data_IF_267651374857
#
_entry.id   IF_267651374857
#
_cell.length_a   1.000
_cell.length_b   1.000
_cell.length_c   1.000
_cell.angle_alpha   90.00
_cell.angle_beta   90.00
_cell.angle_gamma   90.00
#
_symmetry.space_group_name_H-M   'P 1'
#
loop_
_entity.id
_entity.type
_entity.pdbx_description
1 polymer ?
#
# COMPACT_ATOMS: atom_id res chain seq x y z
N UNK A 1 -9.23 -78.61 7.16
CA UNK A 1 -8.43 -77.54 7.28
C UNK A 1 -8.92 -75.87 7.08
N UNK A 2 -8.81 -75.06 8.28
CA UNK A 2 -9.21 -73.96 7.78
C UNK A 2 -7.44 -73.19 7.88
N UNK A 3 -7.53 -72.60 6.35
CA UNK A 3 -6.77 -71.36 6.34
C UNK A 3 -6.92 -69.75 6.51
N UNK A 4 -6.65 -69.44 7.29
CA UNK A 4 -6.53 -68.00 7.59
C UNK A 4 -5.68 -67.12 7.16
N UNK A 5 -6.87 -66.38 6.02
CA UNK A 5 -5.89 -64.93 5.33
C UNK A 5 -5.13 -63.98 6.67
N UNK A 6 -3.59 -64.22 6.44
CA UNK A 6 -3.33 -62.93 7.10
C UNK A 6 -2.96 -61.81 6.08
N UNK A 7 -3.71 -60.35 5.66
CA UNK A 7 -3.37 -59.62 5.08
C UNK A 7 -1.93 -59.03 5.89
N UNK A 8 -0.85 -59.35 4.90
CA UNK A 8 0.10 -58.49 5.62
C UNK A 8 0.05 -57.21 5.35
N UNK A 9 0.04 -56.26 5.76
CA UNK A 9 0.32 -55.22 5.67
C UNK A 9 1.33 -54.33 4.85
N UNK A 10 2.02 -54.47 4.35
CA UNK A 10 3.55 -54.49 3.65
C UNK A 10 3.40 -52.75 3.75
N UNK A 11 4.82 -52.73 4.59
CA UNK A 11 5.22 -51.21 4.84
C UNK A 11 5.93 -50.56 3.49
N UNK A 12 4.91 -49.69 2.54
CA UNK A 12 5.25 -49.23 1.87
C UNK A 12 4.92 -47.86 1.87
N UNK A 13 5.31 -47.10 2.99
CA UNK A 13 4.64 -45.71 3.23
C UNK A 13 5.89 -44.75 3.93
N UNK A 14 7.50 -45.31 4.46
CA UNK A 14 8.31 -44.33 4.98
C UNK A 14 9.35 -43.23 4.05
N UNK A 15 9.09 -44.19 2.72
CA UNK A 15 10.78 -44.01 1.54
C UNK A 15 10.66 -43.09 0.89
N UNK A 16 9.42 -42.64 0.63
CA UNK A 16 8.84 -41.55 -0.56
C UNK A 16 8.85 -40.32 0.08
N UNK A 17 9.66 -39.80 1.59
CA UNK A 17 9.47 -38.66 1.50
C UNK A 17 10.83 -38.11 2.22
N UNK A 18 11.88 -38.95 1.90
CA UNK A 18 13.31 -38.72 2.61
C UNK A 18 13.98 -38.48 1.16
N UNK A 19 13.32 -39.07 0.16
CA UNK A 19 14.06 -39.11 -1.05
C UNK A 19 13.84 -37.55 -2.10
N UNK A 20 12.88 -37.01 -1.59
CA UNK A 20 12.27 -36.10 -2.46
C UNK A 20 12.85 -34.28 -1.63
N UNK A 21 13.62 -34.60 -0.17
CA UNK A 21 14.18 -34.22 0.37
C UNK A 21 16.37 -33.77 0.56
N UNK A 22 16.42 -34.96 -0.09
CA UNK A 22 17.76 -35.07 -0.53
C UNK A 22 18.76 -33.46 -1.11
N UNK A 23 18.82 -32.67 -1.22
CA UNK A 23 19.66 -31.47 -1.38
C UNK A 23 21.22 -32.23 -2.20
N UNK A 24 21.14 -32.08 -3.48
CA UNK A 24 22.22 -31.76 -4.16
C UNK A 24 22.53 -30.01 -3.98
N UNK A 25 23.36 -29.99 -3.09
CA UNK A 25 23.61 -28.64 -1.98
C UNK A 25 24.62 -27.57 -3.40
N UNK A 26 24.29 -27.76 -4.58
CA UNK A 26 25.05 -27.26 -5.24
C UNK A 26 24.62 -27.02 -6.78
N UNK A 27 23.11 -27.05 -7.13
CA UNK A 27 22.94 -27.15 -8.67
C UNK A 27 21.35 -26.16 -8.53
N UNK A 28 22.10 -24.73 -8.86
CA UNK A 28 21.06 -24.22 -8.89
C UNK A 28 19.86 -23.96 -9.75
N UNK A 29 19.55 -24.64 -10.66
CA UNK A 29 18.76 -24.99 -11.67
C UNK A 29 17.83 -25.87 -11.38
N UNK A 30 18.01 -27.00 -10.19
CA UNK A 30 17.32 -27.60 -9.55
C UNK A 30 16.25 -27.00 -8.88
N UNK A 31 17.18 -26.12 -7.88
CA UNK A 31 16.61 -25.47 -6.71
C UNK A 31 15.71 -24.28 -7.34
N UNK A 32 15.78 -23.50 -8.76
CA UNK A 32 15.37 -22.89 -9.26
C UNK A 32 13.69 -23.39 -9.52
N UNK A 33 13.75 -24.58 -10.14
CA UNK A 33 12.19 -25.89 -10.00
C UNK A 33 11.69 -26.09 -9.05
N UNK A 34 12.84 -26.16 -7.99
CA UNK A 34 11.48 -26.75 -6.95
C UNK A 34 11.07 -25.20 -6.38
N UNK A 35 11.32 -24.37 -5.97
CA UNK A 35 10.72 -23.45 -5.81
C UNK A 35 9.35 -23.10 -6.19
N UNK A 36 9.09 -23.30 -7.29
CA UNK A 36 7.68 -23.49 -8.42
C UNK A 36 6.83 -24.27 -7.85
N UNK A 37 7.20 -25.24 -6.62
CA UNK A 37 6.44 -26.48 -6.34
C UNK A 37 5.76 -25.79 -5.55
N UNK A 38 4.10 -26.13 -4.70
CA UNK A 38 3.48 -24.87 -3.90
C UNK A 38 3.31 -26.61 -2.68
N UNK A 39 4.88 -26.11 -2.09
CA UNK A 39 4.82 -27.03 -0.80
C UNK A 39 5.15 -25.83 0.52
N UNK A 40 4.45 -26.12 1.13
CA UNK A 40 4.58 -25.41 2.37
C UNK A 40 5.76 -25.24 2.88
N UNK A 41 6.94 -24.01 3.14
CA UNK A 41 7.77 -23.98 3.86
C UNK A 41 9.32 -24.72 2.58
N UNK A 42 9.25 -25.02 1.67
CA UNK A 42 9.74 -25.51 0.53
C UNK A 42 10.77 -24.58 -0.11
N UNK A 43 9.82 -23.09 -0.22
CA UNK A 43 10.12 -22.03 -0.80
C UNK A 43 11.58 -21.38 0.35
N UNK A 44 11.28 -21.05 1.56
CA UNK A 44 12.50 -20.44 2.31
C UNK A 44 13.63 -21.59 2.15
N UNK A 45 13.17 -22.68 2.53
CA UNK A 45 14.63 -23.52 2.12
C UNK A 45 15.40 -23.61 1.45
N UNK A 46 14.76 -23.39 -0.27
CA UNK A 46 15.33 -23.03 -1.51
C UNK A 46 16.32 -21.62 -1.55
N UNK A 47 15.29 -20.42 -0.99
CA UNK A 47 15.88 -19.44 -0.35
C UNK A 47 17.61 -19.28 0.30
N UNK A 48 17.58 -19.90 1.50
CA UNK A 48 18.39 -20.02 2.12
C UNK A 48 19.53 -20.92 1.43
N UNK A 49 19.19 -21.70 0.74
CA UNK A 49 20.00 -22.80 0.05
C UNK A 49 20.65 -22.00 -0.55
N UNK A 50 20.23 -20.94 -1.74
CA UNK A 50 20.85 -20.28 -2.83
C UNK A 50 21.68 -19.29 -1.96
N UNK A 51 21.25 -18.66 -1.03
CA UNK A 51 22.15 -17.86 0.32
C UNK A 51 22.86 -18.77 0.59
N UNK A 52 23.34 -19.76 0.74
CA UNK A 52 24.45 -20.64 1.13
C UNK A 52 25.29 -21.26 0.07
N UNK A 53 24.73 -20.95 -1.53
CA UNK A 53 25.56 -20.87 -2.52
C UNK A 53 26.45 -20.03 -2.64
N UNK A 54 25.73 -18.34 -2.87
CA UNK A 54 26.66 -17.89 -2.96
C UNK A 54 27.34 -17.43 -4.35
N UNK A 55 26.96 -18.48 -5.38
CA UNK A 55 27.56 -18.28 -6.64
C UNK A 55 26.69 -16.92 -7.50
N UNK A 56 27.37 -16.32 -8.78
CA UNK A 56 26.68 -15.72 -9.36
C UNK A 56 25.18 -16.07 -9.98
N UNK A 57 25.04 -17.13 -10.47
CA UNK A 57 23.56 -17.90 -11.03
C UNK A 57 22.69 -17.84 -9.41
N UNK A 58 23.32 -18.60 -7.94
CA UNK A 58 21.86 -18.20 -7.46
C UNK A 58 21.61 -17.07 -6.85
N UNK A 59 22.89 -15.94 -6.83
CA UNK A 59 22.64 -14.40 -6.70
C UNK A 59 21.47 -13.40 -7.73
N UNK A 60 21.53 -13.82 -9.11
CA UNK A 60 20.83 -14.00 -10.14
C UNK A 60 19.49 -14.55 -9.70
N UNK A 61 19.31 -15.64 -8.88
CA UNK A 61 17.79 -15.99 -8.96
C UNK A 61 17.49 -15.44 -8.01
N UNK A 62 17.80 -14.86 -6.39
CA UNK A 62 17.30 -14.51 -5.34
C UNK A 62 17.30 -12.68 -5.94
N UNK A 63 17.91 -11.91 -6.65
CA UNK A 63 17.13 -11.23 -7.27
C UNK A 63 16.13 -11.11 -8.38
N UNK A 64 16.20 -11.87 -8.90
CA UNK A 64 14.70 -12.54 -9.80
C UNK A 64 13.53 -12.18 -8.58
N UNK A 65 13.68 -13.28 -7.22
CA UNK A 65 12.52 -13.44 -6.17
C UNK A 65 12.58 -12.11 -5.64
N UNK A 66 13.73 -11.15 -5.07
CA UNK A 66 13.81 -10.01 -4.83
C UNK A 66 12.95 -8.65 -5.97
N UNK A 67 13.02 -8.87 -6.93
CA UNK A 67 11.85 -8.35 -8.16
C UNK A 67 10.65 -8.65 -8.32
N UNK A 68 10.18 -10.13 -7.65
CA UNK A 68 8.55 -10.66 -8.24
C UNK A 68 7.60 -9.85 -7.67
N UNK A 69 6.70 -9.80 -8.58
CA UNK A 69 5.31 -9.32 -7.75
C UNK A 69 4.70 -9.96 -6.29
N UNK A 70 5.82 -10.61 -5.41
CA UNK A 70 5.01 -11.35 -4.23
C UNK A 70 5.90 -11.14 -3.40
N UNK A 71 5.27 -9.97 -2.60
CA UNK A 71 5.76 -9.75 -1.29
C UNK A 71 6.45 -9.93 -0.23
N UNK A 72 6.34 -11.57 -0.15
CA UNK A 72 6.93 -12.63 1.24
C UNK A 72 7.90 -13.34 0.32
N UNK A 73 8.48 -13.53 -1.26
CA UNK A 73 9.12 -13.79 -2.08
C UNK A 73 10.20 -12.49 -1.96
N UNK A 74 9.58 -11.21 -2.13
CA UNK A 74 10.37 -10.45 -1.80
C UNK A 74 11.50 -10.19 -0.86
N UNK A 75 10.22 -10.30 0.65
CA UNK A 75 11.15 -10.11 1.69
C UNK A 75 12.16 -11.35 2.16
N UNK A 76 11.92 -12.75 1.73
CA UNK A 76 12.41 -13.65 1.89
C UNK A 76 14.20 -13.42 1.01
N UNK A 77 13.67 -12.92 -0.25
CA UNK A 77 15.00 -12.87 -1.06
C UNK A 77 15.84 -11.65 -0.29
N UNK A 78 15.49 -10.32 0.33
CA UNK A 78 15.96 -9.60 0.59
C UNK A 78 17.51 -9.85 2.21
N UNK A 79 16.14 -10.76 2.66
CA UNK A 79 17.05 -11.31 3.73
C UNK A 79 18.39 -11.83 3.13
N UNK A 80 18.17 -13.21 2.26
CA UNK A 80 19.07 -13.86 1.53
C UNK A 80 20.18 -13.00 1.01
N UNK A 81 19.92 -11.77 0.30
CA UNK A 81 20.94 -11.04 -0.65
C UNK A 81 21.90 -10.49 0.81
N UNK A 82 20.84 -10.05 2.26
CA UNK A 82 21.83 -9.41 3.48
C UNK A 82 22.75 -10.49 3.48
N UNK A 83 22.64 -11.82 3.73
CA UNK A 83 23.72 -12.72 4.20
C UNK A 83 24.90 -12.89 2.92
N UNK A 84 24.39 -12.59 2.06
CA UNK A 84 25.55 -12.90 0.93
C UNK A 84 26.64 -11.12 0.96
N UNK A 85 26.41 -10.32 1.55
CA UNK A 85 27.00 -8.97 1.53
C UNK A 85 26.11 -8.63 0.21
N UNK A 86 25.40 -8.58 -0.22
CA UNK A 86 25.00 -7.82 -1.55
C UNK A 86 24.20 -6.71 -1.63
N UNK A 87 24.45 -5.50 -2.02
CA UNK A 87 24.23 -3.85 -1.92
C UNK A 87 23.58 -3.53 -3.35
N UNK A 88 22.77 -2.93 -2.86
CA UNK A 88 21.62 -2.37 -3.85
C UNK A 88 22.41 -0.93 -4.56
N UNK A 89 21.87 -1.37 -5.84
CA UNK A 89 23.10 -0.29 -7.01
C UNK A 89 22.25 0.92 -6.78
N UNK A 90 21.42 1.36 -6.69
CA UNK A 90 20.66 2.85 -6.54
C UNK A 90 19.37 2.92 -5.45
N UNK A 91 19.45 4.31 -5.20
CA UNK A 91 18.22 4.52 -3.73
C UNK A 91 17.09 4.16 -3.81
N UNK A 92 16.41 3.64 -5.28
CA UNK A 92 15.12 3.07 -5.23
C UNK A 92 15.64 1.55 -5.17
N UNK A 93 16.24 1.27 -4.98
CA UNK A 93 16.40 -0.40 -5.05
C UNK A 93 16.62 -0.55 -3.31
N UNK A 94 17.54 0.46 -2.94
CA UNK A 94 17.91 0.64 -1.80
C UNK A 94 16.61 0.89 -0.75
N UNK A 95 15.55 1.53 -1.13
CA UNK A 95 14.41 2.59 -0.87
C UNK A 95 13.53 0.58 -0.55
N UNK A 96 13.17 -0.08 -1.74
CA UNK A 96 12.92 -1.57 -2.12
C UNK A 96 13.34 -2.41 -0.79
N UNK A 97 14.91 -2.74 -0.85
CA UNK A 97 15.31 -3.40 -0.28
C UNK A 97 14.73 -3.31 1.23
N UNK A 98 15.44 -1.98 1.94
CA UNK A 98 15.14 -1.63 3.45
C UNK A 98 13.58 -1.93 4.05
N UNK A 99 12.51 -1.78 2.78
CA UNK A 99 11.05 -2.03 2.96
C UNK A 99 11.08 -3.60 3.02
N UNK A 100 11.32 -4.48 1.89
CA UNK A 100 11.22 -5.67 1.96
C UNK A 100 12.32 -6.09 2.75
N UNK A 101 12.96 -5.91 3.47
CA UNK A 101 13.62 -6.33 4.76
C UNK A 101 13.45 -6.25 6.24
N UNK A 102 12.41 -5.22 6.06
CA UNK A 102 11.19 -4.94 7.64
C UNK A 102 12.14 -3.65 8.23
N UNK A 103 12.80 -2.60 7.38
CA UNK A 103 13.52 -1.52 8.13
C UNK A 103 13.42 -0.37 7.37
N UNK A 104 11.67 -0.41 7.99
CA UNK A 104 10.83 0.47 7.03
C UNK A 104 11.13 2.26 7.43
N UNK A 105 11.74 2.04 9.13
CA UNK A 105 12.32 3.75 9.17
C UNK A 105 13.04 4.81 8.48
N UNK A 106 14.28 3.51 8.13
CA UNK A 106 15.22 3.43 7.37
C UNK A 106 14.97 3.98 5.64
N UNK A 107 14.27 3.24 5.45
CA UNK A 107 13.00 3.49 4.17
C UNK A 107 12.56 4.55 3.61
N UNK A 108 12.02 5.22 4.74
CA UNK A 108 11.18 6.79 4.60
C UNK A 108 12.08 7.94 4.39
N UNK A 109 13.01 7.34 4.37
CA UNK A 109 14.22 8.72 3.78
C UNK A 109 14.12 8.81 2.41
N UNK A 110 14.17 7.86 1.78
CA UNK A 110 13.85 8.07 0.62
C UNK A 110 12.34 8.77 -0.15
N UNK A 111 11.51 8.83 0.49
CA UNK A 111 10.14 9.68 0.20
C UNK A 111 9.31 8.54 -0.17
N UNK A 112 8.64 9.50 -1.25
CA UNK A 112 7.51 8.81 -1.96
C UNK A 112 7.58 7.62 -2.78
N UNK A 113 9.13 7.60 -2.88
CA UNK A 113 9.48 5.92 -3.23
C UNK A 113 9.48 4.70 -2.83
N UNK A 114 8.94 4.70 -1.38
CA UNK A 114 8.92 3.58 -0.38
C UNK A 114 7.29 3.69 -0.51
N UNK A 115 6.25 4.41 -0.86
CA UNK A 115 4.62 4.04 -0.64
C UNK A 115 4.10 2.93 -1.56
N UNK A 116 4.45 2.72 -2.64
CA UNK A 116 4.50 1.56 -3.12
C UNK A 116 4.19 0.35 -2.07
N UNK A 117 5.85 -0.14 -1.81
CA UNK A 117 6.57 -1.31 -1.33
C UNK A 117 5.57 -1.44 -0.09
N UNK A 118 5.05 -0.33 0.60
CA UNK A 118 4.72 -0.52 2.12
C UNK A 118 3.73 -0.62 2.11
N UNK A 119 2.71 0.26 1.04
CA UNK A 119 1.28 -0.37 1.40
C UNK A 119 1.06 -1.86 0.37
N UNK A 120 1.85 -2.33 -0.29
CA UNK A 120 2.03 -3.77 -0.82
C UNK A 120 2.52 -4.71 0.72
N UNK A 121 3.76 -3.93 1.63
CA UNK A 121 3.96 -4.73 2.39
C UNK A 121 2.28 -4.74 3.94
N UNK A 122 1.73 -3.49 3.69
CA UNK A 122 0.89 -3.31 4.64
C UNK A 122 -0.66 -4.28 4.39
N UNK A 123 -0.65 -4.61 3.01
CA UNK A 123 -1.79 -5.54 2.96
C UNK A 123 -1.53 -7.00 3.17
N UNK A 124 -0.29 -7.06 3.43
CA UNK A 124 0.58 -8.75 4.03
C UNK A 124 0.56 -9.21 5.16
N UNK A 125 1.27 -8.14 5.94
CA UNK A 125 1.49 -7.80 7.32
C UNK A 125 -0.28 -8.14 7.96
N UNK A 126 -0.15 -9.11 9.25
CA UNK A 126 -1.11 -8.98 9.76
C UNK A 126 -0.89 -8.51 11.29
N UNK A 127 0.44 -8.73 11.63
CA UNK A 127 1.19 -7.56 12.95
C UNK A 127 0.46 -6.02 13.22
N UNK A 128 -0.42 -6.27 14.28
CA UNK A 128 -0.76 -4.76 14.33
C UNK A 128 0.49 -3.78 14.79
N UNK A 129 1.02 -4.19 15.12
CA UNK A 129 2.28 -3.22 15.79
C UNK A 129 3.11 -2.82 14.42
N UNK A 130 3.21 -3.77 13.48
CA UNK A 130 3.82 -3.43 12.06
C UNK A 130 2.91 -2.77 10.95
N UNK A 131 1.79 -3.10 11.12
CA UNK A 131 0.87 -2.39 10.47
C UNK A 131 0.78 -0.81 10.78
N UNK A 132 0.77 -0.71 12.31
CA UNK A 132 0.99 0.84 13.01
C UNK A 132 1.89 1.97 12.26
N UNK A 133 2.72 1.15 12.14
CA UNK A 133 4.70 1.38 11.99
C UNK A 133 4.53 1.80 10.55
N UNK A 134 3.67 0.88 9.61
CA UNK A 134 3.45 1.36 7.79
C UNK A 134 2.73 2.24 7.84
N UNK A 135 1.68 2.62 8.35
CA UNK A 135 0.43 3.63 8.39
C UNK A 135 1.43 4.91 9.05
N UNK A 136 1.96 5.19 9.98
CA UNK A 136 2.47 6.19 10.33
C UNK A 136 3.61 6.91 9.25
N UNK A 137 4.03 6.15 8.38
CA UNK A 137 5.52 6.04 7.38
C UNK A 137 4.58 6.56 6.09
N UNK A 138 3.16 5.72 5.93
CA UNK A 138 2.57 6.15 4.88
C UNK A 138 1.59 7.13 5.11
N UNK A 139 1.26 8.14 6.13
CA UNK A 139 0.02 8.96 6.50
C UNK A 139 1.20 10.08 6.19
N UNK A 140 2.91 10.37 6.61
CA UNK A 140 3.67 11.20 6.77
C UNK A 140 3.85 11.26 5.05
N UNK A 141 4.29 10.23 4.20
CA UNK A 141 4.38 10.35 2.76
C UNK A 141 3.58 10.90 2.02
N UNK A 142 2.54 10.40 1.95
CA UNK A 142 1.33 10.66 1.35
C UNK A 142 0.47 12.22 1.77
N UNK A 143 0.93 12.33 3.06
CA UNK A 143 0.29 13.21 3.48
C UNK A 143 0.85 14.91 2.94
N UNK A 144 2.56 14.95 2.52
CA UNK A 144 3.36 15.69 2.36
C UNK A 144 3.32 15.50 0.99
N UNK A 145 2.56 14.44 -0.31
CA UNK A 145 3.02 14.68 -1.11
C UNK A 145 1.68 15.61 -1.76
N UNK A 146 0.44 15.39 -1.04
CA UNK A 146 -0.89 16.13 -1.65
C UNK A 146 -0.43 17.54 -0.73
N UNK A 147 -0.14 17.74 0.55
CA UNK A 147 0.17 19.05 0.68
C UNK A 147 1.05 19.87 -0.56
N UNK A 148 2.10 19.41 -0.86
CA UNK A 148 2.94 19.98 -1.91
C UNK A 148 2.05 20.46 -3.51
N UNK A 149 1.22 19.30 -4.09
CA UNK A 149 -0.02 19.38 -4.51
C UNK A 149 -0.79 20.83 -4.71
N UNK A 150 -1.41 20.58 -3.14
CA UNK A 150 -2.58 21.09 -3.03
C UNK A 150 -2.35 22.87 -2.70
N UNK A 151 -1.32 22.62 -2.45
CA UNK A 151 -0.35 23.89 -1.40
C UNK A 151 -1.51 24.38 -0.36
N UNK A 152 -1.97 23.34 0.20
CA UNK A 152 -3.04 23.51 1.86
C UNK A 152 -2.30 22.60 2.77
N UNK A 153 -2.80 22.82 4.25
CA UNK A 153 -2.94 21.73 5.13
C UNK A 153 -3.64 20.55 5.05
N UNK A 154 -3.27 19.81 4.65
CA UNK A 154 -4.12 18.22 4.88
C UNK A 154 -3.37 17.27 5.76
N UNK A 155 -4.60 16.81 6.45
CA UNK A 155 -3.68 15.19 6.88
C UNK A 155 -4.28 14.01 6.24
N UNK A 156 -2.83 12.91 6.42
CA UNK A 156 -3.76 11.50 5.67
C UNK A 156 -3.62 10.65 6.43
N UNK A 157 -4.64 9.66 6.59
CA UNK A 157 -4.81 9.10 8.04
C UNK A 157 -4.88 7.39 6.99
N UNK A 158 -4.20 6.55 7.29
CA UNK A 158 -4.26 5.12 7.04
C UNK A 158 -5.14 4.46 7.95
N UNK A 159 -6.27 3.57 7.24
CA UNK A 159 -7.44 3.10 8.12
C UNK A 159 -7.76 1.28 7.30
N UNK A 160 -8.07 0.79 8.10
CA UNK A 160 -7.91 -0.86 7.89
C UNK A 160 -9.52 -0.73 7.33
N UNK A 161 -9.16 -1.29 5.83
CA UNK A 161 -10.36 -1.44 4.55
C UNK A 161 -10.73 -2.82 5.18
N UNK A 162 -11.51 -3.36 4.68
CA UNK A 162 -12.79 -5.00 4.92
C UNK A 162 -11.91 -5.84 4.18
N UNK A 163 -10.81 -5.41 3.00
CA UNK A 163 -10.32 -6.46 2.27
C UNK A 163 -8.66 -6.59 2.79
N UNK A 164 -8.48 -5.99 4.36
CA UNK A 164 -7.47 -6.10 5.19
C UNK A 164 -6.09 -5.07 4.12
N UNK A 165 -6.65 -4.46 2.89
CA UNK A 165 -6.06 -3.40 2.16
C UNK A 165 -6.26 -2.02 2.62
N UNK A 166 -5.60 -1.25 2.81
CA UNK A 166 -5.54 0.70 3.58
C UNK A 166 -6.77 1.05 2.57
N UNK A 167 -7.49 1.87 3.91
CA UNK A 167 -8.32 2.94 3.40
C UNK A 167 -7.51 4.30 3.84
N UNK A 168 -7.52 5.00 2.26
CA UNK A 168 -6.31 6.27 2.37
C UNK A 168 -7.97 7.57 3.01
N UNK A 169 -7.78 8.08 3.75
CA UNK A 169 -8.44 8.88 4.13
C UNK A 169 -7.85 10.62 4.19
N UNK A 170 -8.28 11.33 3.21
CA UNK A 170 -7.39 12.70 3.48
C UNK A 170 -8.48 13.57 3.58
N UNK A 171 -7.92 14.29 4.76
CA UNK A 171 -8.81 15.57 5.76
C UNK A 171 -7.98 16.61 5.41
N UNK A 172 -8.98 17.77 4.93
CA UNK A 172 -8.58 18.95 5.02
C UNK A 172 -9.11 20.21 4.90
N UNK A 173 -8.84 21.47 5.18
CA UNK A 173 -9.77 22.61 4.54
C UNK A 173 -9.29 23.12 3.31
N UNK A 174 -10.67 21.81 2.25
CA UNK A 174 -10.17 22.00 0.72
C UNK A 174 -11.23 23.42 0.19
N UNK A 175 -10.91 24.62 1.34
CA UNK A 175 -11.51 25.52 0.77
C UNK A 175 -10.49 27.22 1.01
N UNK A 176 -9.34 26.39 1.62
CA UNK A 176 -8.29 27.58 2.24
C UNK A 176 -7.92 28.43 1.15
N UNK A 177 -7.55 29.54 1.11
CA UNK A 177 -6.77 30.04 0.28
C UNK A 177 -7.86 30.86 -0.60
N UNK A 178 -9.13 30.18 -0.50
CA UNK A 178 -9.63 30.78 -1.64
C UNK A 178 -11.02 32.41 -0.94
N UNK A 179 -11.42 32.99 -1.40
CA UNK A 179 -12.02 33.98 -0.98
C UNK A 179 -13.85 33.89 -1.58
N UNK A 180 -14.31 34.46 -1.02
CA UNK A 180 -16.10 34.56 -1.28
C UNK A 180 -16.10 35.70 -2.47
N UNK A 181 -15.20 36.44 -2.82
CA UNK A 181 -14.99 37.38 -3.96
C UNK A 181 -14.00 37.02 -5.09
N UNK A 182 -13.98 35.72 -4.70
CA UNK A 182 -12.35 35.06 -5.52
C UNK A 182 -12.87 34.76 -7.33
N UNK A 183 -12.37 35.96 -7.90
CA UNK A 183 -12.71 35.02 -9.48
C UNK A 183 -11.92 33.77 -10.06
N UNK A 184 -12.31 32.78 -9.15
CA UNK A 184 -11.73 31.52 -10.14
C UNK A 184 -12.17 31.30 -11.41
N UNK A 185 -11.58 30.58 -12.23
CA UNK A 185 -11.98 30.24 -13.92
C UNK A 185 -12.99 29.04 -13.24
N UNK A 186 -13.45 28.54 -12.10
CA UNK A 186 -13.67 27.36 -12.24
C UNK A 186 -15.67 27.79 -11.70
N UNK A 187 -15.07 28.48 -11.14
CA UNK A 187 -16.40 29.01 -10.76
C UNK A 187 -16.43 30.91 -10.57
N UNK A 188 -17.66 31.60 -11.30
CA UNK A 188 -17.35 33.08 -11.22
C UNK A 188 -18.46 33.30 -10.49
N UNK A 189 -18.03 34.40 -9.43
CA UNK A 189 -18.97 35.13 -8.50
C UNK A 189 -18.83 34.42 -7.31
N UNK A 190 -19.57 34.63 -6.23
CA UNK A 190 -19.35 35.19 -4.73
C UNK A 190 -20.23 33.42 -4.58
N UNK A 191 -19.01 32.26 -3.41
CA UNK A 191 -19.59 31.26 -3.02
C UNK A 191 -20.80 31.29 -2.16
N UNK A 192 -21.28 32.09 -2.53
CA UNK A 192 -23.06 32.08 -1.45
C UNK A 192 -23.90 30.94 -1.34
N UNK A 193 -23.69 29.87 -2.87
CA UNK A 193 -24.73 29.10 -2.85
C UNK A 193 -23.88 27.59 -2.67
N UNK A 194 -24.15 26.56 -2.15
CA UNK A 194 -24.05 25.03 -1.96
C UNK A 194 -23.21 24.43 -2.87
N UNK A 195 -24.12 24.37 -4.55
CA UNK A 195 -23.72 24.26 -5.62
C UNK A 195 -22.07 24.72 -6.03
N UNK A 196 -22.28 25.85 -5.36
CA UNK A 196 -20.74 26.70 -6.03
C UNK A 196 -19.72 26.31 -4.80
N UNK A 197 -19.99 26.34 -3.96
CA UNK A 197 -18.72 25.61 -2.29
C UNK A 197 -18.39 24.16 -3.02
N UNK A 198 -19.30 23.30 -3.65
CA UNK A 198 -19.42 21.78 -3.95
C UNK A 198 -18.06 22.01 -5.34
N UNK A 199 -19.01 22.68 -6.15
CA UNK A 199 -18.15 22.88 -7.39
C UNK A 199 -15.98 22.86 -7.05
N UNK A 200 -16.39 23.69 -6.13
CA UNK A 200 -14.74 24.07 -5.81
C UNK A 200 -13.90 22.75 -5.13
N UNK A 201 -14.90 22.62 -4.07
CA UNK A 201 -14.45 21.55 -3.79
C UNK A 201 -14.08 20.11 -4.22
N UNK A 202 -14.90 19.48 -5.38
CA UNK A 202 -14.61 18.66 -6.50
C UNK A 202 -13.19 18.90 -7.23
N UNK A 203 -12.84 20.52 -7.25
CA UNK A 203 -11.77 20.28 -8.34
C UNK A 203 -10.78 20.16 -7.31
N UNK A 204 -10.40 20.45 -6.01
CA UNK A 204 -9.28 20.70 -4.89
C UNK A 204 -9.45 18.80 -5.04
N UNK A 205 -10.23 17.89 -4.56
CA UNK A 205 -10.85 16.18 -4.59
C UNK A 205 -10.34 15.72 -5.94
N UNK A 206 -10.11 16.44 -7.31
CA UNK A 206 -9.95 15.67 -8.38
C UNK A 206 -8.32 16.10 -8.60
N UNK A 207 -7.33 17.42 -8.06
CA UNK A 207 -6.48 17.27 -7.96
C UNK A 207 -5.46 15.88 -6.90
N UNK A 208 -5.64 15.54 -5.99
CA UNK A 208 -5.72 15.25 -4.67
C UNK A 208 -5.72 13.56 -5.22
N UNK A 209 -6.72 12.94 -6.28
CA UNK A 209 -7.52 11.83 -6.95
C UNK A 209 -6.28 11.34 -7.97
N UNK A 210 -5.90 12.83 -8.82
CA UNK A 210 -4.65 12.87 -9.94
C UNK A 210 -3.25 12.28 -9.46
N UNK A 211 -3.09 13.34 -8.29
CA UNK A 211 -1.97 12.90 -7.75
C UNK A 211 -1.63 11.77 -6.78
N UNK A 212 -2.74 11.25 -6.24
CA UNK A 212 -2.42 10.00 -5.22
C UNK A 212 -2.38 8.85 -6.40
N UNK A 213 -3.42 8.59 -7.39
CA UNK A 213 -3.71 7.31 -7.85
C UNK A 213 -1.75 7.45 -9.21
N UNK A 214 -1.47 8.44 -9.15
CA UNK A 214 -0.35 8.66 -9.96
C UNK A 214 1.02 7.43 -9.38
N UNK A 215 0.65 7.99 -7.50
CA UNK A 215 2.19 7.19 -6.77
C UNK A 215 1.77 5.76 -6.05
N UNK A 216 0.54 5.75 -5.57
CA UNK A 216 -0.12 4.83 -5.23
C UNK A 216 -0.70 3.40 -6.47
N UNK A 217 -0.12 2.26 -6.10
CA UNK A 217 -0.23 1.08 -6.90
C UNK A 217 -1.55 0.71 -7.04
N UNK A 218 -2.24 0.76 -8.29
CA UNK A 218 -3.58 0.02 -8.41
C UNK A 218 -3.50 -1.61 -7.80
N UNK A 219 -4.53 -1.54 -6.95
CA UNK A 219 -4.85 -3.08 -6.39
C UNK A 219 -4.10 -3.12 -4.83
N UNK A 220 -3.75 -1.63 -4.16
CA UNK A 220 -2.92 -1.69 -3.16
C UNK A 220 -3.86 -0.63 -2.04
N UNK A 221 -4.62 -0.27 -2.20
CA UNK A 221 -5.82 -0.09 -1.35
C UNK A 221 -7.23 -0.64 -1.72
N UNK A 222 -8.25 -0.17 -1.07
CA UNK A 222 -9.80 -0.63 -0.68
C UNK A 222 -10.08 0.83 -1.21
N UNK A 223 -10.02 1.84 -0.73
CA UNK A 223 -10.75 2.94 -1.01
C UNK A 223 -9.86 3.94 -0.62
N UNK A 224 -9.91 5.18 -1.68
CA UNK A 224 -9.51 6.71 -1.17
C UNK A 224 -10.74 7.30 -1.10
N UNK A 225 -10.52 8.39 -0.11
CA UNK A 225 -11.49 8.74 0.73
C UNK A 225 -10.99 10.33 1.01
N UNK A 226 -11.42 11.29 0.60
CA UNK A 226 -11.04 12.83 0.66
C UNK A 226 -12.43 13.70 1.76
N UNK A 227 -12.30 14.11 2.37
CA UNK A 227 -12.39 14.69 3.34
C UNK A 227 -12.59 16.62 3.00
N UNK A 228 -13.56 17.37 3.09
CA UNK A 228 -13.06 18.62 2.92
C UNK A 228 -14.17 19.54 4.85
N UNK A 229 -13.15 19.40 5.39
CA UNK A 229 -13.21 19.81 7.04
C UNK A 229 -13.45 21.76 6.41
N UNK A 230 -14.52 22.37 7.08
CA UNK A 230 -15.01 23.65 7.33
C UNK A 230 -15.16 23.83 8.43
N UNK A 231 -14.76 25.61 9.24
CA UNK A 231 -15.94 25.60 10.28
C UNK A 231 -17.01 26.98 9.76
N UNK A 232 -18.06 25.52 10.89
CA UNK A 232 -19.32 25.70 10.38
C UNK A 232 -20.05 26.54 12.27
N UNK A 233 -20.11 27.81 11.78
CA UNK A 233 -21.48 27.83 13.17
C UNK A 233 -22.51 27.50 12.90
N UNK A 234 -22.25 26.52 14.14
CA UNK A 234 -23.45 25.88 14.54
C UNK A 234 -24.18 26.73 15.73
N UNK A 235 -25.67 26.82 15.29
CA UNK A 235 -26.72 27.33 16.43
C UNK A 235 -27.61 26.30 16.99
N UNK A 236 -27.47 26.15 18.40
CA UNK A 236 -27.96 25.23 19.33
C UNK A 236 -29.57 26.12 19.51
N UNK A 237 -30.86 25.07 18.92
CA UNK A 237 -32.49 25.23 18.81
C UNK A 237 -32.49 25.45 20.50
N UNK A 238 -33.34 26.40 21.28
CA UNK A 238 -34.76 26.85 19.88
C UNK A 238 -34.17 28.46 19.59
N UNK A 239 -33.48 29.18 20.00
CA UNK A 239 -33.07 30.79 19.31
C UNK A 239 -31.98 30.84 19.18
N UNK A 240 -32.18 30.25 17.61
CA UNK A 240 -31.24 30.78 16.42
C UNK A 240 -31.16 32.08 16.36
N UNK A 241 -30.19 32.96 17.22
CA UNK A 241 -29.97 34.37 16.91
C UNK A 241 -28.66 34.84 15.80
N UNK A 242 -28.67 35.59 15.06
CA UNK A 242 -28.18 35.45 13.54
C UNK A 242 -26.82 36.07 14.51
N UNK A 243 -26.01 35.91 14.28
CA UNK A 243 -24.65 36.40 14.93
C UNK A 243 -24.19 35.70 15.80
N UNK A 244 -25.08 34.89 16.60
CA UNK A 244 -24.31 34.17 17.65
C UNK A 244 -24.14 32.56 17.10
N UNK A 245 -23.59 31.24 18.21
CA UNK A 245 -23.93 30.18 18.07
C UNK A 245 -21.99 29.56 18.20
N UNK A 246 -21.92 28.62 18.20
CA UNK A 246 -20.24 27.76 18.48
C UNK A 246 -19.64 27.71 16.90
N UNK A 247 -18.57 27.92 16.69
CA UNK A 247 -17.66 27.69 15.63
C UNK A 247 -17.17 26.26 15.28
N UNK A 248 -17.64 25.09 15.00
CA UNK A 248 -17.44 23.60 14.80
C UNK A 248 -16.37 23.41 13.71
N UNK A 249 -15.26 22.50 13.60
CA UNK A 249 -14.97 22.04 12.42
C UNK A 249 -15.77 20.83 11.87
N UNK A 250 -16.48 21.15 10.90
CA UNK A 250 -17.37 19.68 10.14
C UNK A 250 -16.94 19.34 9.42
N UNK A 251 -16.92 18.31 8.71
CA UNK A 251 -16.48 17.66 7.31
C UNK A 251 -18.54 17.97 6.35
N UNK A 252 -18.12 18.70 5.85
CA UNK A 252 -19.42 19.57 4.78
C UNK A 252 -19.29 18.93 3.57
N UNK A 253 -18.20 18.56 2.59
CA UNK A 253 -18.12 17.72 1.46
C UNK A 253 -16.92 16.32 1.85
N UNK A 254 -17.79 14.47 1.51
CA UNK A 254 -16.74 14.12 1.44
C UNK A 254 -17.00 13.22 0.47
N UNK A 255 -15.64 12.01 -0.46
CA UNK A 255 -16.01 11.41 -1.75
C UNK A 255 -15.13 10.27 -1.69
N UNK A 256 -15.66 9.13 -1.62
CA UNK A 256 -15.21 8.12 -1.55
C UNK A 256 -15.04 6.88 -2.50
N UNK A 257 -13.78 6.97 -2.87
CA UNK A 257 -13.17 6.17 -4.88
C UNK A 257 -12.90 4.94 -4.18
N UNK A 258 -13.51 3.62 -4.71
CA UNK A 258 -13.00 2.48 -3.99
C UNK A 258 -12.14 1.88 -5.56
N UNK A 259 -11.06 0.59 -5.22
CA UNK A 259 -10.48 0.48 -6.30
C UNK A 259 -11.02 0.33 -7.20
N UNK A 260 -12.19 -0.34 -7.31
CA UNK A 260 -13.37 -0.49 -8.70
C UNK A 260 -13.41 0.66 -9.41
N UNK A 261 -13.50 1.67 -8.83
CA UNK A 261 -13.71 2.98 -9.02
C UNK A 261 -12.54 3.22 -9.62
N UNK A 262 -11.06 3.50 -9.14
CA UNK A 262 -10.12 4.14 -9.51
C UNK A 262 -9.68 3.64 -10.87
N UNK A 263 -10.04 2.17 -10.95
CA UNK A 263 -9.57 1.61 -12.27
C UNK A 263 -10.31 2.07 -13.29
N UNK A 264 -11.78 2.23 -13.60
CA UNK A 264 -12.19 2.47 -14.73
C UNK A 264 -11.64 3.73 -15.52
N UNK A 265 -10.52 4.68 -15.15
CA UNK A 265 -10.22 5.79 -15.04
C UNK A 265 -8.79 5.64 -15.41
N UNK A 266 -8.26 6.07 -16.55
CA UNK A 266 -6.43 6.42 -16.79
C UNK A 266 -6.35 7.93 -15.86
N UNK A 267 -6.03 7.79 -14.71
CA UNK A 267 -5.10 9.47 -14.17
C UNK A 267 -4.52 10.05 -14.54
N UNK A 268 -3.98 9.70 -15.89
CA UNK A 268 -3.02 10.40 -16.50
C UNK A 268 -4.04 11.64 -17.07
N UNK A 269 -4.93 10.80 -18.32
CA UNK A 269 -6.28 11.89 -18.73
C UNK A 269 -7.50 12.10 -18.45
N UNK A 270 -7.75 11.39 -16.91
CA UNK A 270 -8.97 11.89 -16.32
C UNK A 270 -9.06 13.42 -16.00
N UNK A 271 -10.55 14.04 -16.24
CA UNK A 271 -10.94 15.08 -15.99
C UNK A 271 -11.91 15.40 -14.86
N UNK A 272 -12.08 16.68 -15.04
CA UNK A 272 -13.16 17.20 -13.54
C UNK A 272 -14.59 16.08 -13.71
N UNK A 273 -14.68 15.78 -15.04
CA UNK A 273 -16.46 15.34 -14.63
C UNK A 273 -16.00 13.85 -14.59
N UNK A 274 -15.41 13.30 -14.03
CA UNK A 274 -14.87 11.61 -13.72
C UNK A 274 -15.12 11.90 -12.38
N UNK A 275 -15.23 12.75 -11.12
CA UNK A 275 -14.90 13.12 -9.90
C UNK A 275 -16.41 13.21 -9.35
#
# INVERSE_FOLDING_TARGET
MKYKIIIGISIVSIIGSGIWCYYPHQDTDKIAYKMKVPFPGLYSRCISSLARIGTPEAVNILLGEFHSGIPAHRAAAARALSKIGWQPSNDRERAIYLVAYGKYQDAAVFGSVVIKPLIEEFGQVKEASVRSQLSVILQKEIGAIVQKITEIQVSADIEEGSSGLPRIVITGHLLEGEKPDDSSPYVRGDYTTKERLEAKVKYRIYDIYRCIFQVIPMGGFHSVVVRCNHGVRVQEAPFAIPGFGSDRVMTIFETSLSLAGAQRLDWQYATLSDV
#
